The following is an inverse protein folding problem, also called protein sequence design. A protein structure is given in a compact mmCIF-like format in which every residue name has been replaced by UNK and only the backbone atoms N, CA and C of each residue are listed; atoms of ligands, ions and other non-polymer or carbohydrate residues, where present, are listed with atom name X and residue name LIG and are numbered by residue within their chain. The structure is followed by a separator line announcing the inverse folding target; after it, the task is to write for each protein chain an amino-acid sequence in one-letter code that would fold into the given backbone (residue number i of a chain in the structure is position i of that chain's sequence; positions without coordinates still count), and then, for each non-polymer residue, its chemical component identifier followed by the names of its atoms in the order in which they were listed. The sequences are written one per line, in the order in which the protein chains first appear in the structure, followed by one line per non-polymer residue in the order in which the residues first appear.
data_IF_629061561024
#
_entry.id   IF_629061561024
#
_cell.length_a   1.000
_cell.length_b   1.000
_cell.length_c   1.000
_cell.angle_alpha   90.00
_cell.angle_beta   90.00
_cell.angle_gamma   90.00
#
_symmetry.space_group_name_H-M   'P 1'
#
loop_
_entity.id
_entity.type
_entity.pdbx_description
1 polymer ?
#
# COMPACT_ATOMS: atom_id res chain seq x y z
N UNK A 1 11.56 -3.67 -10.71
CA UNK A 1 12.79 -4.68 -10.69
C UNK A 1 13.64 -3.78 -10.32
N UNK A 2 14.83 -3.02 -11.21
CA UNK A 2 15.83 -2.12 -11.07
C UNK A 2 15.79 -1.28 -9.88
N UNK A 3 14.39 -0.47 -9.66
CA UNK A 3 14.64 0.37 -8.55
C UNK A 3 14.37 -0.11 -6.95
N UNK A 4 13.79 -2.13 -7.10
CA UNK A 4 13.76 -2.98 -6.10
C UNK A 4 15.25 -3.03 -5.33
N UNK A 5 15.70 -3.64 -6.29
CA UNK A 5 16.97 -4.29 -6.49
C UNK A 5 18.21 -3.38 -5.85
N UNK A 6 17.55 -2.07 -5.91
CA UNK A 6 18.71 -0.87 -5.43
C UNK A 6 18.07 -0.26 -3.68
N UNK A 7 16.98 -0.74 -3.71
CA UNK A 7 16.48 -0.44 -2.47
C UNK A 7 16.52 -1.24 -1.14
N UNK A 8 17.27 -0.85 0.03
CA UNK A 8 17.16 -1.75 1.58
C UNK A 8 15.87 -1.17 2.35
N UNK A 9 14.94 -2.25 3.10
CA UNK A 9 13.92 -2.74 3.37
C UNK A 9 14.28 -2.88 4.91
N UNK A 10 13.73 -2.37 6.05
CA UNK A 10 13.58 -2.47 7.09
C UNK A 10 12.30 -2.95 7.66
N UNK A 11 11.97 -3.73 8.90
CA UNK A 11 10.84 -4.37 8.78
C UNK A 11 10.90 -4.61 10.40
N UNK A 12 9.77 -4.38 10.93
CA UNK A 12 10.07 -4.13 12.33
C UNK A 12 8.80 -5.08 13.07
N UNK A 13 8.94 -5.78 13.79
CA UNK A 13 8.13 -6.93 14.74
C UNK A 13 8.07 -8.36 13.90
N UNK A 14 8.50 -8.97 14.40
CA UNK A 14 8.76 -10.65 13.53
C UNK A 14 7.93 -11.68 14.13
N UNK A 15 6.62 -11.30 14.69
CA UNK A 15 5.73 -12.32 14.83
C UNK A 15 5.01 -12.65 13.69
N UNK A 16 3.93 -13.56 13.12
CA UNK A 16 2.96 -13.97 11.86
C UNK A 16 3.35 -13.00 11.02
N UNK A 17 2.46 -11.65 11.19
CA UNK A 17 2.20 -10.43 10.23
C UNK A 17 3.86 -10.14 9.44
N UNK A 18 4.92 -9.92 10.10
CA UNK A 18 6.18 -9.60 9.94
C UNK A 18 6.70 -10.23 9.25
N UNK A 19 7.01 -12.00 9.50
CA UNK A 19 7.45 -12.30 8.95
C UNK A 19 7.01 -12.76 7.52
N UNK A 20 5.46 -12.95 7.55
CA UNK A 20 5.20 -12.96 5.96
C UNK A 20 5.46 -11.84 5.14
N UNK A 21 5.48 -10.19 5.53
CA UNK A 21 5.72 -9.58 4.68
C UNK A 21 7.26 -9.22 4.27
N UNK A 22 8.28 -10.13 5.59
CA UNK A 22 9.50 -10.28 5.34
C UNK A 22 9.45 -11.17 4.01
N UNK A 23 8.86 -12.82 4.05
CA UNK A 23 9.12 -13.43 3.69
C UNK A 23 8.97 -13.03 1.70
N UNK A 24 7.80 -12.24 1.33
CA UNK A 24 7.08 -11.76 0.38
C UNK A 24 8.30 -11.02 -0.47
N UNK A 25 8.98 -10.04 0.36
CA UNK A 25 9.87 -8.82 0.55
C UNK A 25 11.26 -9.51 -0.68
N UNK A 26 11.51 -11.06 0.57
CA UNK A 26 12.69 -11.01 0.11
C UNK A 26 12.74 -11.59 -1.06
N UNK A 27 11.53 -12.93 -1.67
CA UNK A 27 10.91 -13.36 -2.98
C UNK A 27 10.88 -12.17 -4.15
N UNK A 28 10.41 -11.40 -3.58
CA UNK A 28 10.41 -10.18 -4.76
C UNK A 28 11.58 -9.77 -5.07
N UNK A 29 12.94 -9.88 -4.32
CA UNK A 29 14.16 -9.47 -4.37
C UNK A 29 14.64 -8.14 -4.81
N UNK A 30 14.62 -7.63 -3.39
CA UNK A 30 14.82 -5.90 -2.64
C UNK A 30 16.53 -6.08 -2.74
N UNK A 31 17.16 -5.08 -2.79
CA UNK A 31 18.89 -4.92 -1.92
C UNK A 31 18.92 -5.63 -1.41
N UNK A 32 18.14 -5.60 -0.15
CA UNK A 32 18.30 -5.76 1.12
C UNK A 32 17.25 -5.69 1.94
N UNK A 33 17.48 -6.58 3.01
CA UNK A 33 16.42 -6.91 4.27
C UNK A 33 16.96 -6.83 5.68
N UNK A 34 16.32 -6.15 6.66
CA UNK A 34 16.97 -5.78 8.18
C UNK A 34 16.02 -6.17 8.71
N UNK A 35 15.73 -7.72 9.31
CA UNK A 35 14.81 -7.98 10.26
C UNK A 35 14.85 -7.47 11.81
N UNK A 36 14.00 -6.66 12.60
CA UNK A 36 14.04 -5.80 13.26
C UNK A 36 13.06 -6.72 14.11
N UNK A 37 13.15 -7.01 15.72
CA UNK A 37 12.36 -7.29 16.86
C UNK A 37 13.59 -7.35 18.27
N UNK A 38 12.80 -6.81 18.72
CA UNK A 38 13.45 -6.40 20.47
C UNK A 38 12.76 -7.98 21.62
N UNK A 39 12.23 -8.42 21.07
CA UNK A 39 10.80 -9.44 21.98
C UNK A 39 11.48 -10.62 21.89
N UNK A 40 11.78 -11.87 22.45
CA UNK A 40 11.89 -13.12 22.24
C UNK A 40 10.26 -13.94 22.60
N UNK A 41 10.84 -15.17 21.41
CA UNK A 41 9.88 -16.16 21.14
C UNK A 41 9.13 -16.23 22.20
N UNK A 42 7.32 -16.25 22.11
CA UNK A 42 6.60 -16.98 22.91
C UNK A 42 5.86 -18.03 22.61
N UNK A 43 4.65 -18.91 23.05
CA UNK A 43 4.33 -19.66 22.75
C UNK A 43 2.81 -19.03 21.98
N UNK A 44 2.46 -18.05 22.04
CA UNK A 44 1.75 -17.56 21.24
C UNK A 44 2.32 -17.13 20.02
N UNK A 45 3.10 -16.87 19.74
CA UNK A 45 3.39 -16.49 18.06
C UNK A 45 3.64 -17.56 17.29
N UNK A 46 3.90 -18.95 17.66
CA UNK A 46 3.53 -20.09 17.14
C UNK A 46 2.14 -20.56 16.14
N UNK A 47 1.25 -19.77 16.77
CA UNK A 47 0.33 -19.49 16.03
C UNK A 47 0.02 -19.53 14.40
N UNK A 48 0.67 -18.34 13.79
CA UNK A 48 1.10 -18.13 12.91
C UNK A 48 2.22 -17.74 11.93
N UNK A 49 3.44 -17.80 12.94
CA UNK A 49 4.84 -17.27 12.84
C UNK A 49 5.44 -18.91 12.52
N UNK A 50 5.18 -19.09 11.43
CA UNK A 50 5.75 -20.90 10.69
C UNK A 50 7.39 -21.12 10.86
N UNK A 51 8.17 -20.27 11.04
CA UNK A 51 9.62 -20.51 10.80
C UNK A 51 10.14 -21.07 12.58
N UNK A 52 9.26 -20.26 13.10
CA UNK A 52 9.56 -20.46 14.74
C UNK A 52 9.16 -22.11 15.49
N UNK A 53 9.49 -22.54 16.34
CA UNK A 53 9.24 -23.83 16.92
C UNK A 53 9.08 -23.91 18.49
N UNK A 54 8.75 -24.67 18.99
CA UNK A 54 8.71 -24.82 20.70
C UNK A 54 9.63 -24.63 21.56
N UNK A 55 10.83 -25.41 20.38
CA UNK A 55 12.47 -24.77 21.36
C UNK A 55 13.45 -23.74 21.35
N UNK A 56 12.72 -22.89 20.40
CA UNK A 56 12.81 -20.80 20.29
C UNK A 56 12.08 -20.58 21.22
N UNK A 57 11.34 -20.74 22.21
CA UNK A 57 10.78 -19.78 23.24
C UNK A 57 12.00 -19.59 24.37
N UNK A 58 12.09 -18.24 24.08
CA UNK A 58 12.82 -17.43 24.95
C UNK A 58 13.98 -16.56 24.19
N UNK A 59 14.41 -17.28 23.14
CA UNK A 59 15.17 -16.36 21.74
C UNK A 59 14.91 -15.32 21.37
N UNK A 60 15.55 -14.54 20.59
CA UNK A 60 14.92 -13.38 20.00
C UNK A 60 14.57 -13.67 18.44
N UNK A 61 13.13 -13.32 18.38
CA UNK A 61 12.19 -13.61 17.39
C UNK A 61 13.25 -13.33 15.53
N UNK A 62 13.77 -12.07 15.70
CA UNK A 62 14.42 -11.64 14.65
C UNK A 62 15.69 -12.36 14.04
N UNK A 63 16.24 -13.29 15.55
CA UNK A 63 17.62 -13.87 15.14
C UNK A 63 16.99 -15.03 15.15
N UNK A 64 16.19 -15.53 15.23
CA UNK A 64 15.96 -17.49 15.18
C UNK A 64 15.15 -17.11 13.75
N UNK A 65 14.27 -15.96 13.22
CA UNK A 65 13.85 -16.12 11.98
C UNK A 65 14.83 -16.21 10.61
N UNK A 66 15.93 -14.77 10.77
CA UNK A 66 17.25 -14.87 9.87
C UNK A 66 17.45 -15.61 8.73
N UNK A 67 17.86 -16.68 9.93
CA UNK A 67 18.32 -18.08 8.62
C UNK A 67 17.26 -18.58 7.94
N UNK A 68 16.15 -18.73 7.93
CA UNK A 68 15.06 -19.25 7.34
C UNK A 68 15.04 -18.86 6.15
N UNK A 69 14.52 -16.86 6.42
CA UNK A 69 14.12 -15.64 5.05
C UNK A 69 15.29 -15.85 4.34
N UNK A 70 16.56 -15.80 4.59
CA UNK A 70 17.98 -15.70 4.17
C UNK A 70 17.87 -16.77 3.40
N UNK A 71 17.23 -18.19 3.13
CA UNK A 71 17.41 -19.30 2.12
C UNK A 71 15.94 -19.02 1.20
N UNK A 72 15.44 -18.03 1.38
CA UNK A 72 14.14 -17.79 0.31
C UNK A 72 15.11 -17.15 -0.83
N UNK A 73 15.87 -16.44 -0.91
CA UNK A 73 16.03 -16.25 -2.15
C UNK A 73 18.22 -15.28 -1.58
N UNK A 74 19.13 -16.34 -2.37
CA UNK A 74 20.41 -15.76 -2.34
C UNK A 74 21.03 -14.86 -2.55
N UNK A 75 20.11 -13.49 -3.45
CA UNK A 75 20.66 -12.66 -3.99
C UNK A 75 19.88 -11.36 -2.80
N UNK A 76 19.26 -11.74 -2.15
CA UNK A 76 18.86 -10.60 -1.47
C UNK A 76 19.59 -11.08 0.37
N UNK A 77 20.80 -10.34 0.70
CA UNK A 77 21.05 -10.33 2.33
C UNK A 77 19.90 -10.07 3.31
N UNK A 78 19.45 -11.10 4.09
CA UNK A 78 18.75 -10.41 4.93
C UNK A 78 19.82 -10.51 6.61
N UNK A 79 19.89 -9.28 7.01
CA UNK A 79 20.35 -9.05 8.28
C UNK A 79 19.23 -8.61 9.86
N UNK A 80 20.11 -8.58 10.82
CA UNK A 80 19.09 -8.67 11.91
C UNK A 80 19.83 -7.22 13.00
N UNK A 81 18.43 -6.63 13.32
CA UNK A 81 18.93 -6.06 14.37
C UNK A 81 18.16 -5.87 15.96
N UNK A 82 18.49 -6.50 16.86
CA UNK A 82 17.67 -6.31 18.21
C UNK A 82 17.48 -5.14 19.24
N UNK A 83 18.56 -3.96 18.81
CA UNK A 83 18.45 -2.82 19.43
C UNK A 83 17.02 -2.05 19.57
N UNK A 84 17.05 -1.02 19.59
CA UNK A 84 15.67 -0.25 19.63
C UNK A 84 16.30 0.59 18.58
N UNK A 85 15.12 1.02 17.72
CA UNK A 85 14.86 1.75 16.70
C UNK A 85 15.72 3.46 16.87
N UNK A 86 16.74 3.57 16.44
CA UNK A 86 17.15 5.16 16.34
C UNK A 86 16.90 5.35 14.95
N UNK A 87 17.07 7.11 14.56
CA UNK A 87 16.85 7.63 13.73
C UNK A 87 18.33 7.24 13.08
N UNK A 88 19.03 7.05 13.14
CA UNK A 88 20.61 7.31 12.54
C UNK A 88 20.21 5.61 11.74
N UNK A 89 19.37 4.69 12.64
CA UNK A 89 19.60 3.69 11.83
C UNK A 89 18.56 3.22 10.75
N UNK A 90 17.64 4.39 10.77
CA UNK A 90 16.38 4.36 9.64
C UNK A 90 16.91 4.81 8.19
N UNK A 91 18.26 6.04 8.88
CA UNK A 91 18.81 6.69 7.57
C UNK A 91 19.00 5.96 6.26
N UNK A 92 19.90 4.22 6.81
CA UNK A 92 19.82 3.15 6.00
C UNK A 92 18.95 2.65 5.15
N UNK A 93 17.92 3.07 5.02
CA UNK A 93 16.71 2.16 4.30
C UNK A 93 15.99 3.31 3.47
N UNK A 94 15.45 2.50 1.87
CA UNK A 94 14.37 3.32 1.60
C UNK A 94 12.56 3.24 1.74
N UNK A 95 13.02 1.64 2.74
CA UNK A 95 11.43 1.59 3.38
C UNK A 95 11.64 1.00 4.41
N UNK A 96 10.55 1.64 5.14
CA UNK A 96 10.17 0.99 6.71
C UNK A 96 8.60 0.49 7.20
N UNK A 97 8.82 -0.81 7.67
CA UNK A 97 7.67 -1.29 7.61
C UNK A 97 7.72 -1.46 9.47
N UNK A 98 6.59 -0.86 9.64
CA UNK A 98 6.34 -1.28 11.59
C UNK A 98 5.27 -2.66 11.57
N UNK A 99 5.34 -3.11 11.67
CA UNK A 99 4.44 -4.28 12.87
C UNK A 99 4.05 -4.73 14.19
N UNK A 100 3.48 -4.97 14.91
CA UNK A 100 3.32 -5.10 16.39
C UNK A 100 3.78 -4.05 17.01
N UNK A 101 4.20 -2.71 16.59
CA UNK A 101 4.38 -1.23 17.32
C UNK A 101 3.40 -0.52 18.32
N UNK A 102 3.76 0.21 19.46
CA UNK A 102 3.12 0.97 20.02
C UNK A 102 2.32 2.14 18.94
N UNK A 103 1.30 2.50 19.77
CA UNK A 103 1.19 4.26 18.50
C UNK A 103 2.22 5.35 18.88
N UNK A 104 2.84 5.07 20.49
CA UNK A 104 4.10 6.41 20.40
C UNK A 104 5.13 5.77 18.81
N UNK A 105 5.17 4.68 19.02
CA UNK A 105 6.42 4.30 18.05
C UNK A 105 6.14 4.45 16.58
N UNK A 106 5.01 4.17 16.09
CA UNK A 106 4.25 4.80 14.93
C UNK A 106 4.27 6.31 14.60
N UNK A 107 4.06 7.12 15.66
CA UNK A 107 4.15 8.66 14.99
C UNK A 107 5.42 8.73 15.49
N UNK A 108 6.56 8.77 15.98
CA UNK A 108 7.75 8.90 16.14
C UNK A 108 8.86 8.61 14.83
N UNK A 109 8.36 7.35 14.25
CA UNK A 109 8.88 6.78 13.62
C UNK A 109 8.56 7.34 12.25
N UNK A 110 7.23 7.34 11.85
CA UNK A 110 6.58 7.65 10.98
C UNK A 110 6.76 9.13 10.61
N UNK A 111 7.03 10.36 11.29
CA UNK A 111 6.70 11.61 11.20
C UNK A 111 8.39 11.85 11.29
N UNK A 112 9.73 10.93 11.33
CA UNK A 112 11.24 11.02 11.07
C UNK A 112 11.09 10.23 9.65
N UNK A 113 10.70 9.55 9.04
CA UNK A 113 10.41 8.82 7.76
C UNK A 113 9.65 9.74 6.90
N UNK A 114 8.83 10.67 7.78
CA UNK A 114 8.36 11.23 6.29
C UNK A 114 9.31 12.49 6.09
N UNK A 115 9.61 12.72 6.72
CA UNK A 115 10.74 14.39 7.02
C UNK A 115 11.51 13.79 6.10
N UNK A 116 12.56 12.51 5.76
CA UNK A 116 13.67 12.02 5.25
C UNK A 116 13.28 11.57 3.89
N UNK A 117 11.81 11.30 3.74
CA UNK A 117 11.61 10.97 2.33
C UNK A 117 11.51 9.24 2.50
N UNK A 118 11.90 9.12 3.69
CA UNK A 118 11.67 7.35 3.86
C UNK A 118 10.12 6.62 3.53
N UNK A 119 10.21 5.88 2.82
CA UNK A 119 8.62 5.18 2.49
C UNK A 119 8.23 4.43 3.92
N UNK A 120 7.30 4.63 4.62
CA UNK A 120 6.67 4.65 5.52
C UNK A 120 5.42 3.56 5.56
N UNK A 121 5.35 2.16 5.97
CA UNK A 121 4.02 1.42 6.38
C UNK A 121 4.14 0.93 7.54
N UNK A 122 2.78 1.09 7.92
CA UNK A 122 2.28 0.05 9.23
C UNK A 122 1.47 -0.89 8.63
N UNK A 123 1.52 -1.89 9.47
CA UNK A 123 0.10 -3.14 9.22
C UNK A 123 0.49 -3.91 10.29
N UNK A 124 -1.38 -3.89 11.14
CA UNK A 124 -1.50 -4.96 12.08
C UNK A 124 -2.39 -5.60 11.92
N UNK A 125 -2.52 -6.61 12.92
CA UNK A 125 -4.05 -7.56 12.59
C UNK A 125 -4.10 -7.63 14.49
N UNK A 126 -5.30 -8.04 14.51
CA UNK A 126 -6.00 -7.99 15.53
C UNK A 126 -7.54 -9.16 15.14
N UNK A 127 -6.92 -10.54 15.58
CA UNK A 127 -7.75 -11.68 15.25
C UNK A 127 -8.58 -11.32 13.69
N UNK A 128 -9.39 -10.89 13.64
CA UNK A 128 -10.36 -10.66 12.08
C UNK A 128 -9.97 -9.68 11.29
N UNK A 129 -9.46 -8.59 12.83
CA UNK A 129 -9.43 -7.12 12.18
C UNK A 129 -7.85 -7.09 11.91
N UNK A 130 -8.03 -5.94 10.85
CA UNK A 130 -6.46 -5.52 10.63
C UNK A 130 -6.32 -4.19 10.00
N UNK A 131 -4.98 -3.55 9.85
CA UNK A 131 -5.33 -1.82 9.38
C UNK A 131 -3.99 -2.13 8.84
N UNK A 132 -3.89 -1.13 7.24
CA UNK A 132 -2.67 -0.85 6.76
C UNK A 132 -2.69 0.81 6.63
N UNK A 133 -1.63 1.14 6.79
CA UNK A 133 -0.96 2.60 6.55
C UNK A 133 -0.27 2.65 5.45
N UNK A 134 -0.10 3.76 4.59
CA UNK A 134 1.07 4.05 3.81
C UNK A 134 1.13 5.62 3.79
N UNK A 135 2.21 5.72 3.53
CA UNK A 135 3.29 6.88 3.31
C UNK A 135 4.17 7.05 2.94
N UNK A 136 4.04 7.55 1.69
CA UNK A 136 5.12 7.52 0.54
C UNK A 136 5.74 8.72 0.36
N UNK A 137 5.60 9.76 1.41
CA UNK A 137 6.00 11.23 1.26
C UNK A 137 4.97 12.09 0.36
N UNK A 138 5.37 13.06 0.28
CA UNK A 138 5.02 14.16 -0.34
C UNK A 138 5.63 14.26 -1.72
N UNK A 139 4.86 14.13 -3.10
CA UNK A 139 5.35 14.03 -4.46
C UNK A 139 5.77 12.42 -4.87
N UNK A 140 5.05 11.89 -4.12
CA UNK A 140 4.92 10.08 -5.02
C UNK A 140 4.91 9.81 -6.64
N UNK A 141 5.64 9.54 -7.85
CA UNK A 141 5.15 9.58 -8.66
C UNK A 141 5.14 8.27 -8.92
N UNK A 142 3.64 8.08 -9.56
CA UNK A 142 3.32 6.49 -9.83
C UNK A 142 3.26 6.66 -12.01
N UNK A 143 4.16 6.22 -12.27
CA UNK A 143 4.17 6.18 -13.50
C UNK A 143 3.34 5.03 -14.69
N UNK A 144 2.61 4.28 -13.19
CA UNK A 144 1.49 3.24 -14.04
C UNK A 144 0.57 2.99 -13.21
N UNK A 145 -0.88 3.20 -13.05
CA UNK A 145 -1.68 3.52 -11.78
C UNK A 145 -2.77 2.39 -11.97
N UNK A 146 -2.41 1.34 -13.05
CA UNK A 146 -3.75 0.16 -13.22
C UNK A 146 -2.93 -1.04 -13.62
N UNK A 147 -1.15 -1.13 -13.68
CA UNK A 147 -1.32 -2.43 -14.24
C UNK A 147 -1.12 -2.99 -15.48
N UNK A 148 -2.55 -2.62 -16.20
CA UNK A 148 -2.99 -2.95 -17.73
C UNK A 148 -1.67 -2.59 -18.23
N UNK A 149 -1.46 -3.32 -19.76
CA UNK A 149 -0.62 -3.25 -20.58
C UNK A 149 -1.44 -2.08 -21.58
N UNK A 150 -0.12 -1.30 -22.06
CA UNK A 150 -0.88 0.03 -22.59
C UNK A 150 -1.62 -0.37 -24.04
N UNK A 151 -2.67 0.39 -24.50
CA UNK A 151 -3.31 -0.40 -25.32
C UNK A 151 -2.73 0.25 -26.28
N UNK A 152 -2.98 -0.63 -27.97
CA UNK A 152 -2.29 -0.18 -29.19
C UNK A 152 -3.29 -0.14 -29.97
N UNK A 153 -4.25 0.53 -31.10
CA UNK A 153 -5.25 0.11 -31.66
C UNK A 153 -4.68 0.83 -33.46
N UNK A 154 -4.91 -0.09 -34.05
CA UNK A 154 -4.81 0.37 -35.79
C UNK A 154 -5.50 1.40 -36.06
N UNK A 155 -4.98 2.58 -36.88
CA UNK A 155 -5.80 3.57 -37.36
C UNK A 155 -6.32 3.79 -38.82
N UNK A 156 -7.28 3.99 -38.61
CA UNK A 156 -8.32 3.66 -40.45
C UNK A 156 -8.21 5.45 -40.75
N UNK A 157 -8.48 6.29 -40.28
CA UNK A 157 -8.25 7.31 -40.87
C UNK A 157 -8.27 8.29 -40.03
N UNK A 158 -7.48 9.67 -40.29
CA UNK A 158 -7.28 10.86 -39.23
C UNK A 158 -7.71 12.44 -39.78
N UNK A 159 -8.54 12.56 -39.98
CA UNK A 159 -9.45 14.02 -40.03
C UNK A 159 -8.04 15.48 -40.20
N UNK A 160 -8.50 15.88 -41.02
CA UNK A 160 -7.49 17.39 -40.48
C UNK A 160 -8.69 18.66 -40.38
N UNK A 161 -8.82 18.47 -39.26
CA UNK A 161 -9.44 19.89 -38.16
C UNK A 161 -9.05 20.28 -37.46
N UNK A 162 -9.72 21.15 -36.76
CA UNK A 162 -9.51 21.80 -35.08
C UNK A 162 -9.97 20.79 -34.45
N UNK A 163 -10.94 20.48 -34.69
CA UNK A 163 -11.99 18.98 -33.88
C UNK A 163 -11.64 17.97 -34.40
N UNK A 164 -10.28 17.17 -35.04
CA UNK A 164 -10.23 15.80 -35.28
C UNK A 164 -10.76 14.89 -34.75
N UNK A 165 -10.94 13.85 -35.70
CA UNK A 165 -11.26 12.82 -35.45
C UNK A 165 -10.65 11.25 -36.01
N UNK A 166 -9.98 10.52 -35.35
CA UNK A 166 -9.12 9.70 -35.16
C UNK A 166 -10.00 8.49 -35.57
N UNK A 167 -10.39 7.37 -36.21
CA UNK A 167 -11.10 6.15 -36.59
C UNK A 167 -10.43 5.23 -36.63
N UNK A 168 -10.23 4.45 -35.70
CA UNK A 168 -10.09 2.88 -35.94
C UNK A 168 -10.64 2.17 -36.81
N UNK A 169 -9.54 1.48 -36.79
CA UNK A 169 -10.17 0.07 -38.42
C UNK A 169 -11.16 -0.49 -37.29
N UNK A 170 -12.09 -0.75 -38.80
CA UNK A 170 -13.38 -1.51 -38.62
C UNK A 170 -13.53 -3.24 -37.51
N UNK A 171 -14.81 -2.73 -36.58
CA UNK A 171 -14.69 -3.67 -36.00
C UNK A 171 -13.70 -3.93 -34.36
N UNK A 172 -12.56 -3.11 -34.50
CA UNK A 172 -12.11 -2.81 -33.04
C UNK A 172 -12.38 -1.71 -32.12
N UNK A 173 -13.19 -1.93 -31.28
CA UNK A 173 -13.34 -0.81 -30.00
C UNK A 173 -11.51 -0.62 -29.64
N UNK A 174 -11.57 0.58 -29.58
CA UNK A 174 -10.18 1.08 -29.14
C UNK A 174 -9.94 1.31 -27.52
N UNK A 175 -11.32 0.75 -26.63
CA UNK A 175 -11.02 0.52 -25.46
C UNK A 175 -10.37 2.02 -24.59
N UNK A 176 -9.71 2.72 -24.67
CA UNK A 176 -9.50 4.38 -24.56
C UNK A 176 -10.68 5.03 -23.41
N UNK A 177 -10.22 5.60 -22.66
CA UNK A 177 -11.09 6.48 -21.94
C UNK A 177 -10.68 7.97 -22.02
N UNK A 178 -11.88 8.83 -22.20
CA UNK A 178 -11.54 10.78 -22.36
C UNK A 178 -10.36 10.60 -21.13
N UNK A 179 -9.63 11.56 -21.66
CA UNK A 179 -8.45 11.97 -20.42
C UNK A 179 -7.29 11.11 -20.60
N UNK A 180 -7.43 10.29 -21.41
CA UNK A 180 -6.42 9.36 -21.78
C UNK A 180 -4.83 9.95 -22.53
N UNK A 181 -3.86 9.68 -22.41
CA UNK A 181 -3.15 10.28 -23.70
C UNK A 181 -2.20 9.25 -24.28
N UNK A 182 -2.39 9.77 -25.80
CA UNK A 182 -1.95 8.67 -27.21
C UNK A 182 -0.64 9.24 -27.83
N UNK A 183 0.38 8.53 -28.24
CA UNK A 183 0.97 8.51 -29.38
C UNK A 183 0.58 7.94 -30.99
N UNK A 184 1.52 8.59 -31.77
CA UNK A 184 1.28 7.19 -33.15
C UNK A 184 2.45 6.97 -33.66
N UNK A 185 2.45 5.71 -34.28
CA UNK A 185 3.59 5.26 -35.03
C UNK A 185 3.06 4.76 -36.42
N UNK A 186 3.95 5.16 -37.55
CA UNK A 186 3.74 4.14 -38.50
C UNK A 186 2.76 5.03 -39.61
N UNK A 187 1.95 6.01 -39.65
CA UNK A 187 1.15 7.26 -39.97
C UNK A 187 1.72 7.45 -41.20
N UNK A 188 1.00 7.24 -42.57
CA UNK A 188 1.51 7.45 -43.60
C UNK A 188 0.78 9.24 -44.07
N UNK A 189 1.50 9.57 -45.15
CA UNK A 189 1.11 11.07 -44.99
C UNK A 189 0.80 12.05 -43.56
N UNK A 190 0.31 12.01 -42.92
CA UNK A 190 0.65 12.54 -41.50
C UNK A 190 1.57 12.26 -40.91
N UNK A 191 2.76 12.67 -41.18
CA UNK A 191 3.90 11.89 -40.70
C UNK A 191 4.78 12.64 -39.61
N UNK A 192 4.18 14.71 -39.10
CA UNK A 192 4.39 15.10 -38.06
C UNK A 192 3.81 14.11 -36.83
N UNK A 193 2.44 13.30 -36.70
CA UNK A 193 1.89 12.55 -35.85
C UNK A 193 3.43 11.59 -35.15
N UNK A 194 3.79 10.89 -35.94
CA UNK A 194 4.87 9.66 -35.63
C UNK A 194 6.01 10.58 -34.68
N UNK A 195 5.80 9.23 -33.30
CA UNK A 195 6.56 9.81 -32.20
C UNK A 195 6.40 10.86 -31.81
N UNK A 196 5.41 11.17 -31.48
CA UNK A 196 4.60 13.18 -31.30
C UNK A 196 5.09 12.75 -29.60
N UNK A 197 4.60 13.95 -28.95
CA UNK A 197 4.25 14.18 -27.50
C UNK A 197 2.78 13.73 -27.51
N UNK A 198 2.66 12.91 -26.28
CA UNK A 198 1.28 12.17 -25.97
C UNK A 198 0.68 13.39 -26.11
N UNK A 199 -0.28 13.28 -27.14
CA UNK A 199 -1.67 13.86 -26.98
C UNK A 199 -2.62 13.48 -25.97
N UNK A 200 -3.68 14.32 -25.50
CA UNK A 200 -4.89 14.14 -24.84
C UNK A 200 -5.91 13.60 -25.64
N UNK A 201 -6.47 12.71 -25.48
CA UNK A 201 -7.85 12.24 -26.17
C UNK A 201 -8.98 12.34 -25.48
N UNK A 202 -10.31 12.94 -26.64
CA UNK A 202 -11.44 12.81 -26.57
C UNK A 202 -12.02 11.89 -26.71
N UNK A 203 -12.94 11.09 -25.94
CA UNK A 203 -13.49 9.57 -26.92
C UNK A 203 -14.35 10.08 -27.22
N UNK A 204 -15.02 10.02 -28.48
CA UNK A 204 -16.40 10.54 -29.44
C UNK A 204 -17.50 9.53 -29.61
N UNK A 205 -16.99 8.42 -29.34
CA UNK A 205 -17.56 7.04 -29.72
C UNK A 205 -16.58 5.67 -29.38
N UNK A 206 -17.36 4.33 -29.39
CA UNK A 206 -16.30 3.17 -29.36
C UNK A 206 -15.17 2.69 -29.93
N UNK A 207 -15.30 3.52 -32.01
CA UNK A 207 -14.58 3.37 -32.51
C UNK A 207 -13.62 4.91 -33.13
N UNK A 208 -14.50 5.40 -32.43
CA UNK A 208 -13.50 7.10 -32.57
C UNK A 208 -13.11 8.14 -31.44
N UNK A 209 -12.03 8.54 -31.48
CA UNK A 209 -11.49 9.36 -30.43
C UNK A 209 -11.03 11.00 -31.29
N UNK A 210 -10.79 12.06 -30.57
CA UNK A 210 -10.68 13.11 -31.55
C UNK A 210 -8.82 13.39 -30.44
N UNK A 211 -7.83 13.90 -30.94
CA UNK A 211 -6.42 14.58 -30.55
C UNK A 211 -6.23 15.96 -30.40
N UNK A 212 -7.37 16.49 -30.44
CA UNK A 212 -7.40 18.20 -30.66
C UNK A 212 -6.75 18.62 -32.18
N UNK A 213 -6.21 19.62 -32.70
CA UNK A 213 -6.01 20.28 -33.88
C UNK A 213 -5.38 19.68 -34.83
N UNK A 214 -5.45 18.93 -35.96
CA UNK A 214 -4.57 18.53 -36.81
C UNK A 214 -4.50 19.61 -38.11
N UNK A 215 -5.00 21.07 -37.84
CA UNK A 215 -5.02 21.89 -39.31
C UNK A 215 -3.62 21.85 -39.70
N UNK A 216 -2.96 22.02 -38.92
CA UNK A 216 -1.71 22.65 -39.52
C UNK A 216 -0.72 21.22 -40.19
N UNK A 217 -1.30 19.94 -40.06
CA UNK A 217 -0.34 19.12 -40.60
C UNK A 217 -0.67 18.49 -41.42
N UNK A 218 0.10 17.77 -42.23
CA UNK A 218 0.08 16.98 -43.51
C UNK A 218 -1.13 16.36 -43.89
N UNK A 219 -1.83 15.66 -44.65
CA UNK A 219 -2.72 15.10 -45.00
C UNK A 219 -2.92 13.54 -44.94
N UNK A 220 -3.43 12.90 -44.36
CA UNK A 220 -3.54 11.98 -43.74
C UNK A 220 -3.83 11.02 -45.16
N UNK A 221 -2.86 9.32 -45.56
CA UNK A 221 -2.66 8.70 -46.88
C UNK A 221 -3.76 7.41 -46.11
N UNK A 222 -2.80 6.61 -45.08
CA UNK A 222 -3.08 4.99 -45.09
C UNK A 222 -1.98 4.82 -43.78
N UNK A 223 -2.66 3.79 -43.17
CA UNK A 223 -2.06 2.97 -41.90
C UNK A 223 -1.79 3.95 -40.69
N UNK A 224 -0.88 3.54 -39.26
CA UNK A 224 -0.55 3.88 -38.46
C UNK A 224 -1.16 3.08 -37.21
N UNK A 225 -0.58 3.32 -35.68
CA UNK A 225 -1.21 2.73 -34.67
C UNK A 225 -1.03 4.05 -34.02
N UNK A 226 -2.09 3.60 -32.98
CA UNK A 226 -2.36 4.56 -31.79
C UNK A 226 -1.92 3.66 -30.62
N UNK A 227 -1.29 4.74 -29.73
CA UNK A 227 -0.27 3.82 -28.89
C UNK A 227 -0.89 4.61 -27.21
N UNK A 228 -1.29 3.79 -26.53
CA UNK A 228 -1.72 4.69 -25.07
C UNK A 228 -0.10 5.03 -24.25
N UNK A 229 -0.23 6.40 -23.77
CA UNK A 229 0.79 6.87 -23.10
C UNK A 229 0.21 6.84 -21.80
N UNK A 230 0.68 5.74 -20.63
CA UNK A 230 0.57 6.15 -19.47
C UNK A 230 0.83 7.32 -18.96
N UNK A 231 0.32 8.53 -18.48
CA UNK A 231 1.18 9.30 -17.77
C UNK A 231 1.68 9.75 -16.63
N UNK A 232 2.87 9.68 -15.82
CA UNK A 232 2.94 9.58 -14.46
C UNK A 232 1.84 10.69 -13.82
N UNK A 233 1.44 10.19 -12.66
CA UNK A 233 0.70 10.80 -11.69
C UNK A 233 1.50 10.84 -10.53
N UNK A 234 1.12 12.16 -9.67
CA UNK A 234 1.87 12.40 -8.84
C UNK A 234 0.79 12.50 -7.46
N UNK A 235 1.39 11.52 -6.30
CA UNK A 235 0.42 11.63 -5.40
C UNK A 235 1.01 11.84 -3.91
N UNK A 236 0.21 12.44 -3.25
CA UNK A 236 1.27 13.28 -1.75
C UNK A 236 0.16 12.43 -0.34
N UNK A 237 1.12 11.87 -0.06
CA UNK A 237 0.78 11.18 1.54
C UNK A 237 0.88 12.11 2.36
N UNK A 238 -0.61 12.37 3.26
CA UNK A 238 0.13 13.27 4.66
C UNK A 238 0.73 11.70 5.48
N UNK A 239 1.93 12.59 6.40
CA UNK A 239 2.54 12.60 7.36
C UNK A 239 1.24 11.33 8.68
N UNK A 240 1.69 10.19 9.12
CA UNK A 240 0.54 9.50 10.06
C UNK A 240 -0.04 10.03 11.09
N UNK A 241 1.06 11.49 11.88
CA UNK A 241 0.17 12.06 12.54
C UNK A 241 -1.05 13.31 12.34
N UNK A 242 -0.80 13.40 10.57
CA UNK A 242 -1.97 14.05 10.08
C UNK A 242 -2.94 13.49 9.95
N UNK A 243 -2.45 12.25 9.28
CA UNK A 243 -3.64 10.77 8.68
C UNK A 243 -4.21 10.53 9.82
N UNK A 244 -3.89 10.27 11.01
CA UNK A 244 -4.44 9.92 12.49
C UNK A 244 -5.52 10.91 12.62
N UNK A 245 -5.73 12.33 12.39
CA UNK A 245 -6.67 13.33 12.66
C UNK A 245 -7.82 13.51 11.31
N UNK A 246 -7.11 13.02 10.49
CA UNK A 246 -7.90 13.75 8.95
C UNK A 246 -7.63 12.23 8.04
N UNK A 247 -8.42 11.36 7.87
CA UNK A 247 -7.78 9.89 7.62
C UNK A 247 -8.39 9.62 6.07
N UNK A 248 -7.81 9.23 5.17
CA UNK A 248 -8.13 8.90 3.98
C UNK A 248 -8.78 7.50 3.44
N UNK A 249 -9.64 6.73 3.62
CA UNK A 249 -9.67 5.29 4.00
C UNK A 249 -10.02 5.13 2.05
N UNK A 250 -9.17 3.76 2.51
CA UNK A 250 -9.93 3.11 1.05
C UNK A 250 -10.69 1.88 1.46
N UNK A 251 -11.85 1.99 0.60
CA UNK A 251 -12.86 0.36 0.70
C UNK A 251 -12.80 -0.41 0.34
N UNK A 252 -12.40 -1.29 1.18
CA UNK A 252 -12.44 -2.83 0.77
C UNK A 252 -13.67 -3.58 0.35
N UNK A 253 -14.83 -3.41 1.20
CA UNK A 253 -16.15 -3.92 1.21
C UNK A 253 -17.30 -2.96 0.86
N UNK A 254 -17.44 -2.82 -0.15
CA UNK A 254 -18.70 -2.17 -0.58
C UNK A 254 -19.66 -2.12 0.37
N UNK A 255 -20.34 -3.08 1.12
CA UNK A 255 -21.16 -3.49 1.74
C UNK A 255 -20.89 -3.17 3.72
N UNK A 256 -19.83 -2.50 3.46
CA UNK A 256 -19.71 -1.93 5.05
C UNK A 256 -18.88 -0.70 4.91
N UNK A 257 -19.45 0.37 4.02
CA UNK A 257 -19.32 1.73 3.97
C UNK A 257 -18.57 2.23 5.64
N UNK A 258 -19.51 2.41 6.34
CA UNK A 258 -19.18 2.90 7.52
C UNK A 258 -18.12 2.36 8.64
N UNK A 259 -17.54 1.47 8.22
CA UNK A 259 -16.54 0.26 9.36
C UNK A 259 -14.97 1.17 9.16
N UNK A 260 -14.65 1.22 7.90
CA UNK A 260 -13.36 1.66 8.12
C UNK A 260 -13.20 3.23 9.03
N UNK A 261 -14.30 4.06 9.28
CA UNK A 261 -14.23 5.16 10.42
C UNK A 261 -14.40 4.62 11.64
N UNK A 262 -15.03 3.65 11.74
CA UNK A 262 -15.22 2.52 13.11
C UNK A 262 -14.04 2.08 14.02
N UNK A 263 -13.19 1.34 12.65
CA UNK A 263 -11.86 0.52 12.85
C UNK A 263 -10.72 1.15 13.34
N UNK A 264 -10.86 2.57 12.72
CA UNK A 264 -9.78 3.40 12.62
C UNK A 264 -9.77 4.46 14.15
N UNK A 265 -11.16 4.64 14.81
CA UNK A 265 -11.42 5.19 16.07
C UNK A 265 -10.96 3.45 16.99
N UNK A 266 -11.79 2.44 16.31
CA UNK A 266 -11.27 1.10 17.81
C UNK A 266 -9.39 0.75 17.65
N UNK A 267 -9.21 1.27 16.78
CA UNK A 267 -7.21 0.63 16.48
C UNK A 267 -6.67 1.83 17.63
N UNK A 268 -7.14 2.92 17.21
CA UNK A 268 -6.31 3.99 18.02
C UNK A 268 -7.40 3.24 19.92
N UNK A 269 -8.23 3.25 20.11
CA UNK A 269 -8.72 2.76 21.54
C UNK A 269 -8.10 1.47 21.82
N UNK A 270 -6.88 0.42 20.78
CA UNK A 270 -6.77 -0.28 21.57
C UNK A 270 -5.63 0.17 21.72
N UNK A 271 -4.87 0.78 21.27
CA UNK A 271 -3.63 1.79 21.33
C UNK A 271 -3.78 2.12 22.83
N UNK A 272 -4.59 2.82 22.74
CA UNK A 272 -4.94 3.71 24.30
C UNK A 272 -5.09 2.79 25.64
N UNK A 273 -5.71 1.70 25.54
CA UNK A 273 -6.32 0.43 26.69
C UNK A 273 -5.23 -0.63 26.77
N UNK A 274 -3.91 -0.51 26.07
CA UNK A 274 -2.65 -1.34 26.01
C UNK A 274 -1.70 -0.14 26.92
N UNK A 275 -1.55 1.26 26.61
CA UNK A 275 -0.98 2.18 27.14
C UNK A 275 -1.57 2.50 28.68
N UNK A 276 -2.71 2.39 28.95
CA UNK A 276 -3.33 2.17 30.13
C UNK A 276 -3.01 0.77 31.61
N UNK A 277 -3.35 0.09 30.75
CA UNK A 277 -3.01 -1.49 30.77
C UNK A 277 -1.83 -2.14 31.22
N UNK A 278 -0.98 -1.72 30.40
CA UNK A 278 -0.06 -2.73 29.50
C UNK A 278 -0.22 -3.78 29.22
N UNK A 279 -1.45 -4.32 28.70
CA UNK A 279 -2.07 -5.22 27.99
C UNK A 279 -3.18 -4.87 27.08
N UNK A 280 -3.47 -6.03 26.41
CA UNK A 280 -4.42 -5.92 25.36
C UNK A 280 -5.76 -6.59 25.97
N UNK A 281 -7.19 -6.33 25.44
CA UNK A 281 -8.01 -7.30 26.23
C UNK A 281 -8.09 -8.50 26.21
N UNK A 282 -8.57 -9.12 27.06
CA UNK A 282 -8.56 -10.98 27.19
C UNK A 282 -9.49 -11.00 26.44
N UNK A 283 -9.34 -11.87 25.59
CA UNK A 283 -10.30 -13.11 24.75
C UNK A 283 -11.79 -13.02 25.24
N UNK A 284 -12.50 -12.66 24.47
CA UNK A 284 -13.75 -12.49 24.80
C UNK A 284 -14.40 -12.32 26.30
N UNK A 285 -13.91 -11.02 26.81
CA UNK A 285 -14.21 -10.57 28.18
C UNK A 285 -15.02 -9.25 28.24
N UNK A 286 -15.97 -9.30 28.62
CA UNK A 286 -16.89 -8.12 28.32
C UNK A 286 -16.83 -7.01 29.21
N UNK A 287 -15.56 -7.29 30.47
CA UNK A 287 -15.23 -5.64 31.19
C UNK A 287 -14.35 -5.21 29.81
N UNK A 288 -13.16 -5.86 29.70
CA UNK A 288 -12.14 -4.96 28.79
C UNK A 288 -12.94 -4.66 27.75
N UNK A 289 -14.17 -5.57 26.98
CA UNK A 289 -14.72 -4.95 25.74
C UNK A 289 -15.59 -3.60 26.21
N UNK A 290 -16.21 -3.54 27.24
CA UNK A 290 -16.99 -2.04 27.85
C UNK A 290 -15.96 -1.13 27.80
N UNK A 291 -14.71 -1.63 28.49
CA UNK A 291 -14.01 -0.16 28.70
C UNK A 291 -12.85 0.13 27.24
N UNK A 292 -13.24 -0.76 25.90
CA UNK A 292 -12.38 -0.47 25.00
C UNK A 292 -13.35 0.33 24.17
N UNK A 293 -14.84 0.66 24.27
CA UNK A 293 -15.64 1.00 24.30
C UNK A 293 -15.82 2.53 24.41
N UNK A 294 -15.73 2.43 25.96
CA UNK A 294 -15.38 3.99 26.98
C UNK A 294 -14.45 4.86 26.46
N UNK A 295 -13.03 4.42 26.09
CA UNK A 295 -11.76 4.78 25.39
C UNK A 295 -12.02 5.33 24.35
N UNK A 296 -12.92 4.52 23.28
CA UNK A 296 -13.43 4.93 21.91
C UNK A 296 -14.42 6.27 21.97
N UNK A 297 -15.26 6.02 23.03
CA UNK A 297 -16.01 7.25 23.12
C UNK A 297 -15.62 8.59 23.68
N UNK A 298 -14.14 8.19 24.43
CA UNK A 298 -13.24 9.49 24.89
C UNK A 298 -12.99 9.94 23.60
N UNK A 299 -12.02 8.89 22.97
CA UNK A 299 -11.17 9.83 21.52
C UNK A 299 -12.23 10.06 20.95
N UNK A 300 -13.14 9.76 20.34
CA UNK A 300 -14.01 10.37 19.35
C UNK A 300 -14.86 11.65 20.14
N UNK A 301 -14.58 11.71 21.44
CA UNK A 301 -15.62 12.65 21.84
C UNK A 301 -14.12 14.36 21.43
N UNK A 302 -12.58 13.76 21.44
CA UNK A 302 -11.76 14.55 21.39
C UNK A 302 -11.36 14.65 20.27
N UNK A 303 -12.27 14.21 18.93
CA UNK A 303 -11.48 13.81 17.24
C UNK A 303 -12.24 15.20 16.83
N UNK A 304 -11.17 15.61 15.56
CA UNK A 304 -11.48 16.64 14.96
C UNK A 304 -13.16 15.92 13.94
N UNK A 305 -12.69 15.05 13.57
CA UNK A 305 -13.56 13.84 12.50
C UNK A 305 -14.04 13.10 13.40
N UNK A 306 -15.30 13.41 13.73
CA UNK A 306 -16.18 12.51 14.76
C UNK A 306 -16.93 11.46 13.70
N UNK A 307 -16.78 10.44 14.39
CA UNK A 307 -18.33 8.91 14.28
C UNK A 307 -19.64 9.37 14.67
N UNK A 308 -20.14 9.81 14.37
CA UNK A 308 -21.92 10.39 14.59
C UNK A 308 -22.04 9.24 15.60
N UNK A 309 -22.67 7.83 15.21
CA UNK A 309 -22.84 6.92 15.83
C UNK A 309 -21.93 5.82 16.11
N UNK A 310 -21.52 5.77 17.16
CA UNK A 310 -20.30 4.51 17.46
C UNK A 310 -21.11 3.43 17.65
N UNK A 311 -20.37 2.34 17.03
CA UNK A 311 -21.23 0.87 16.53
C UNK A 311 -20.71 -0.20 18.02
N UNK A 312 -20.96 -0.41 19.20
CA UNK A 312 -20.53 -0.56 20.14
C UNK A 312 -20.28 -2.27 20.01
N UNK A 313 -20.79 -2.90 19.33
CA UNK A 313 -20.92 -4.01 18.82
C UNK A 313 -19.53 -4.38 18.49
N UNK A 314 -19.58 -3.79 17.29
CA UNK A 314 -18.02 -3.99 16.56
C UNK A 314 -16.56 -3.51 16.93
N UNK A 315 -16.88 -2.76 18.31
CA UNK A 315 -15.88 -2.28 19.13
C UNK A 315 -15.79 -3.49 19.94
N UNK A 316 -16.62 -3.93 20.71
CA UNK A 316 -16.47 -5.06 21.53
C UNK A 316 -16.60 -6.73 20.73
N UNK A 317 -16.66 -6.50 19.33
CA UNK A 317 -15.86 -7.85 18.70
C UNK A 317 -14.37 -7.38 18.67
N UNK A 318 -13.98 -6.72 18.25
CA UNK A 318 -12.35 -5.97 18.08
C UNK A 318 -11.94 -6.68 19.56
N UNK A 319 -12.11 -6.03 20.38
CA UNK A 319 -11.86 -6.15 21.92
C UNK A 319 -12.18 -7.63 22.40
N UNK A 320 -12.70 -8.33 21.70
CA UNK A 320 -12.56 -9.73 21.69
C UNK A 320 -11.78 -10.75 21.52
N UNK A 321 -11.49 -10.30 20.19
CA UNK A 321 -10.19 -10.85 18.97
C UNK A 321 -8.83 -9.73 19.45
N UNK A 322 -8.93 -8.88 20.09
CA UNK A 322 -7.69 -7.94 20.05
C UNK A 322 -6.23 -9.25 20.27
N UNK A 323 -6.06 -9.90 21.02
CA UNK A 323 -4.94 -11.78 20.99
C UNK A 323 -5.44 -12.03 19.78
N UNK A 324 -6.00 -12.08 19.27
CA UNK A 324 -6.14 -13.26 18.19
C UNK A 324 -4.67 -13.07 17.39
N UNK A 325 -4.27 -14.41 16.87
CA UNK A 325 -3.55 -14.28 16.14
C UNK A 325 -3.33 -15.23 15.12
N UNK A 326 -3.89 -14.87 13.55
CA UNK A 326 -4.72 -15.72 12.81
C UNK A 326 -3.84 -15.76 11.53
N UNK A 327 -2.99 -16.94 11.23
CA UNK A 327 -2.48 -17.42 10.00
C UNK A 327 -2.86 -16.66 8.64
N UNK A 328 -4.39 -16.99 8.20
CA UNK A 328 -4.52 -16.65 7.23
C UNK A 328 -4.63 -15.05 7.25
N UNK A 329 -4.93 -14.73 8.06
CA UNK A 329 -4.92 -12.96 8.22
C UNK A 329 -3.81 -12.08 8.42
N UNK A 330 -2.47 -13.13 8.59
CA UNK A 330 -1.22 -12.67 8.52
C UNK A 330 -0.30 -13.19 7.00
N UNK A 331 -0.90 -14.18 6.33
CA UNK A 331 -0.75 -14.26 4.68
C UNK A 331 -1.74 -13.22 3.64
N UNK A 332 -3.13 -13.26 4.42
CA UNK A 332 -3.77 -11.86 3.37
C UNK A 332 -2.94 -10.48 3.48
N UNK A 333 -2.88 -10.07 4.59
CA UNK A 333 -2.59 -8.88 5.34
C UNK A 333 -1.46 -8.44 4.87
N UNK A 334 -0.61 -9.40 5.35
CA UNK A 334 1.06 -9.60 4.73
C UNK A 334 1.79 -9.49 3.55
N UNK A 335 0.68 -10.26 2.83
CA UNK A 335 0.78 -10.27 1.07
C UNK A 335 0.95 -8.83 0.45
N UNK A 336 -0.77 -8.34 1.34
CA UNK A 336 -0.88 -6.71 0.66
C UNK A 336 0.16 -5.79 1.13
N UNK A 337 0.40 -6.10 2.27
CA UNK A 337 1.73 -4.97 2.83
C UNK A 337 2.76 -4.66 2.46
N UNK A 338 3.54 -6.23 2.07
CA UNK A 338 4.29 -6.77 1.08
C UNK A 338 4.12 -6.02 -0.36
N UNK A 339 3.33 -6.35 -1.00
CA UNK A 339 2.95 -5.53 -1.91
C UNK A 339 2.94 -4.06 -2.19
N UNK A 340 2.78 -3.34 -0.81
CA UNK A 340 2.93 -1.92 -0.72
C UNK A 340 4.11 -1.33 -0.91
N UNK A 341 5.35 -2.20 -0.38
CA UNK A 341 6.35 -1.98 -0.27
C UNK A 341 7.07 -2.12 -1.76
N UNK A 342 6.60 -2.77 -2.50
CA UNK A 342 7.15 -2.86 -3.91
C UNK A 342 6.89 -2.05 -4.70
N UNK A 343 5.66 -1.14 -4.20
CA UNK A 343 5.18 0.19 -5.38
C UNK A 343 6.07 1.29 -5.05
#
# INVERSE_FOLDING_TARGET
MQKMAKSNVFISGMRGLGVEIAKNIVLGGVKSATLHDTGSVNVEDLSSQYFLRPEDAGKNRALVTQPHVSELNSYVPVSTCTKQITKELLLNFQVVVLTASSADEQEWVGEFCHGEGIKFIVADTRGLFSQIFCDFGENFIVTDTNGEQGITIMVSAITKDEENVVTCLDEQRHGFESGDYVTFKEVQGMTELNNCEPRKIKVLGPYTFSIGDTSGLSDYVSGGYAVQCKMPKTLNFKSIKKALHDPEFLITDFAKFDRPAQLHLGFQALHEYNKRNSSLPRPRNKDDGNKLVEIAKEINGKACSKVDEIDEKLLRELSYQARGDLCPMQGIIGGIAAQEVMK
#
